data_IF_872701681336
#
_entry.id   IF_872701681336
#
_cell.length_a   1.000
_cell.length_b   1.000
_cell.length_c   1.000
_cell.angle_alpha   90.00
_cell.angle_beta   90.00
_cell.angle_gamma   90.00
#
_symmetry.space_group_name_H-M   'P 1'
#
loop_
_entity.id
_entity.type
_entity.pdbx_description
1 polymer ?
#
# COMPACT_ATOMS: atom_id res chain seq x y z
N UNK A 1 -1.99 -25.94 42.35
CA UNK A 1 -1.78 -26.62 40.98
C UNK A 1 -2.80 -25.76 40.12
N UNK A 2 -4.49 -25.76 40.97
CA UNK A 2 -5.12 -24.50 39.80
C UNK A 2 -4.70 -23.55 39.14
N UNK A 3 -4.12 -22.75 40.46
CA UNK A 3 -3.86 -21.61 39.83
C UNK A 3 -2.45 -21.34 39.02
N UNK A 4 -1.62 -22.72 38.75
CA UNK A 4 -0.65 -22.67 38.24
C UNK A 4 -1.43 -23.34 36.81
N UNK A 5 -2.51 -23.81 36.57
CA UNK A 5 -3.32 -24.01 34.95
C UNK A 5 -3.57 -23.29 34.70
N UNK A 6 -4.29 -22.31 35.23
CA UNK A 6 -4.73 -20.78 35.40
C UNK A 6 -3.95 -19.68 34.80
N UNK A 7 -2.79 -19.62 35.48
CA UNK A 7 -1.80 -18.89 34.66
C UNK A 7 -1.17 -18.91 33.24
N UNK A 8 -0.65 -20.50 33.37
CA UNK A 8 -0.26 -20.98 31.95
C UNK A 8 -1.25 -21.13 30.86
N UNK A 9 -2.55 -21.06 30.80
CA UNK A 9 -3.87 -21.06 29.80
C UNK A 9 -3.65 -19.74 29.29
N UNK A 10 -3.93 -18.36 30.97
CA UNK A 10 -3.57 -17.28 30.35
C UNK A 10 -2.49 -16.92 29.65
N UNK A 11 -1.25 -16.99 30.19
CA UNK A 11 -0.40 -16.97 29.33
C UNK A 11 -0.22 -17.33 28.04
N UNK A 12 -0.71 -18.80 27.54
CA UNK A 12 -0.68 -19.08 26.37
C UNK A 12 -1.60 -18.33 25.47
N UNK A 13 -2.92 -17.86 25.87
CA UNK A 13 -3.93 -16.80 25.45
C UNK A 13 -3.24 -15.23 25.34
N UNK A 14 -2.75 -14.78 25.99
CA UNK A 14 -2.08 -13.68 25.58
C UNK A 14 -0.52 -13.70 24.40
N UNK A 15 0.29 -15.14 24.99
CA UNK A 15 1.12 -15.37 23.72
C UNK A 15 0.51 -15.13 22.41
N UNK A 16 -0.78 -16.32 21.66
CA UNK A 16 -0.87 -16.12 20.68
C UNK A 16 -1.77 -15.09 20.39
N UNK A 17 -2.51 -14.35 21.14
CA UNK A 17 -3.18 -12.60 20.73
C UNK A 17 -1.26 -12.20 20.35
N UNK A 18 -0.54 -12.08 21.09
CA UNK A 18 0.52 -11.57 20.68
C UNK A 18 1.20 -11.79 19.13
N UNK A 19 0.99 -12.90 19.03
CA UNK A 19 1.55 -13.56 17.85
C UNK A 19 0.26 -12.84 16.92
N UNK A 20 -1.03 -13.08 16.81
CA UNK A 20 -2.08 -12.69 15.81
C UNK A 20 -2.01 -11.09 15.29
N UNK A 21 -1.69 -10.44 16.22
CA UNK A 21 -1.50 -8.95 16.65
C UNK A 21 0.11 -8.90 15.41
N UNK A 22 0.67 -9.88 15.68
CA UNK A 22 2.13 -9.31 14.63
C UNK A 22 1.89 -9.91 13.55
N UNK A 23 1.33 -10.53 12.92
CA UNK A 23 1.12 -11.44 11.98
C UNK A 23 0.06 -10.43 11.19
N UNK A 24 -1.15 -9.69 11.32
CA UNK A 24 -1.64 -8.95 11.23
C UNK A 24 -1.02 -7.45 11.21
N UNK A 25 -0.20 -6.99 11.70
CA UNK A 25 0.71 -5.68 11.15
C UNK A 25 1.88 -5.77 11.06
N UNK A 26 1.89 -6.53 10.13
CA UNK A 26 3.66 -7.14 9.35
C UNK A 26 4.69 -6.55 10.56
N UNK A 27 4.72 -7.36 11.99
CA UNK A 27 5.41 -7.40 13.09
C UNK A 27 5.30 -6.16 13.55
N UNK A 28 4.08 -5.77 13.85
CA UNK A 28 4.14 -3.77 14.15
C UNK A 28 4.84 -2.94 13.30
N UNK A 29 4.56 -3.14 12.03
CA UNK A 29 5.41 -1.89 11.41
C UNK A 29 4.22 -1.44 10.37
N UNK A 30 3.27 -2.13 9.93
CA UNK A 30 2.25 -1.72 9.29
C UNK A 30 1.05 -1.74 9.48
N UNK A 31 0.02 -0.44 10.46
CA UNK A 31 -1.20 -0.43 10.66
C UNK A 31 -2.08 -0.19 10.01
N UNK A 32 -2.11 -0.03 8.89
CA UNK A 32 -2.83 0.37 7.64
C UNK A 32 -2.15 -0.60 6.34
N UNK A 33 -3.23 -0.82 5.46
CA UNK A 33 -3.12 -1.68 3.85
C UNK A 33 -1.92 -0.63 3.29
N UNK A 34 -1.99 0.39 3.11
CA UNK A 34 -0.92 1.77 2.33
C UNK A 34 0.41 1.06 2.89
N UNK A 35 0.49 1.52 4.63
CA UNK A 35 2.08 0.88 4.95
C UNK A 35 2.34 0.01 4.75
N UNK A 36 1.51 -1.25 4.79
CA UNK A 36 2.06 -2.46 4.18
C UNK A 36 2.41 -2.57 2.72
N UNK A 37 1.87 -1.64 1.98
CA UNK A 37 2.18 -2.05 0.54
C UNK A 37 3.57 -1.16 0.55
N UNK A 38 3.41 -0.35 0.69
CA UNK A 38 4.82 0.83 0.96
C UNK A 38 6.19 0.20 1.36
N UNK A 39 5.70 -0.87 2.49
CA UNK A 39 7.01 -2.05 2.80
C UNK A 39 7.39 -3.00 2.03
N UNK A 40 6.27 -3.20 1.77
CA UNK A 40 6.57 -4.44 0.77
C UNK A 40 7.24 -4.05 -0.61
N UNK A 41 7.01 -2.75 -1.26
CA UNK A 41 7.38 -2.06 -2.51
C UNK A 41 8.78 -1.98 -2.13
N UNK A 42 8.90 -1.55 -1.06
CA UNK A 42 10.51 -0.88 -0.53
C UNK A 42 11.65 -2.37 -0.52
N UNK A 43 10.56 -3.60 -0.09
CA UNK A 43 11.29 -4.10 0.40
C UNK A 43 11.90 -5.45 -0.84
N UNK A 44 10.22 -5.60 -1.66
CA UNK A 44 10.42 -6.02 -2.97
C UNK A 44 9.78 -5.27 -4.43
N UNK A 45 11.20 -4.15 -4.76
CA UNK A 45 10.67 -3.72 -5.81
C UNK A 45 9.73 -4.58 -7.02
N UNK A 46 8.94 -4.02 -7.93
CA UNK A 46 8.50 -4.63 -8.98
C UNK A 46 8.63 -4.16 -10.35
N UNK A 47 8.82 -4.85 -11.03
CA UNK A 47 8.38 -4.35 -12.79
C UNK A 47 7.13 -3.83 -12.86
N UNK A 48 7.19 -2.39 -13.53
CA UNK A 48 5.72 -2.49 -13.80
C UNK A 48 5.17 -3.21 -15.07
N UNK A 49 4.32 -3.17 -15.35
CA UNK A 49 3.70 -4.59 -16.69
C UNK A 49 3.99 -3.58 -17.89
N UNK A 50 4.04 -3.89 -18.41
CA UNK A 50 4.26 -3.26 -20.50
C UNK A 50 2.83 -3.44 -20.62
N UNK A 51 2.26 -1.63 -20.20
CA UNK A 51 0.88 -1.27 -20.36
C UNK A 51 0.49 -0.13 -21.75
N UNK A 52 -0.48 -0.46 -22.15
CA UNK A 52 -0.76 0.51 -23.47
C UNK A 52 -1.50 1.62 -22.51
N UNK A 53 -1.00 2.96 -22.55
CA UNK A 53 -1.97 4.15 -22.11
C UNK A 53 -2.52 4.10 -23.48
N UNK A 54 -3.64 5.26 -23.29
CA UNK A 54 -4.46 6.34 -24.46
C UNK A 54 -4.45 7.46 -24.03
N UNK A 55 -4.32 8.29 -25.21
CA UNK A 55 -4.16 9.82 -24.77
C UNK A 55 -5.61 10.43 -24.57
N UNK A 56 -5.48 11.73 -24.65
CA UNK A 56 -6.97 12.54 -24.74
C UNK A 56 -7.34 12.37 -26.32
N UNK A 57 -6.58 12.26 -27.03
CA UNK A 57 -6.66 11.98 -28.19
C UNK A 57 -6.72 10.60 -29.20
N UNK A 58 -6.72 9.47 -28.06
CA UNK A 58 -6.98 8.19 -28.41
C UNK A 58 -6.08 7.45 -29.25
N UNK A 59 -5.30 8.73 -28.94
CA UNK A 59 -3.85 7.85 -29.97
C UNK A 59 -2.87 6.56 -28.46
N UNK A 60 -2.67 5.68 -29.20
CA UNK A 60 -2.09 4.67 -28.22
C UNK A 60 -0.55 4.73 -28.26
N UNK A 61 0.04 4.99 -26.09
CA UNK A 61 1.13 4.86 -26.52
C UNK A 61 1.11 4.07 -25.11
N UNK A 62 3.55 3.17 -25.58
CA UNK A 62 3.26 2.17 -24.24
C UNK A 62 3.59 3.20 -23.00
N UNK A 63 3.52 2.58 -21.75
CA UNK A 63 4.07 3.42 -21.05
C UNK A 63 5.63 3.24 -20.31
N UNK A 64 6.33 2.67 -21.33
CA UNK A 64 7.92 2.34 -21.41
C UNK A 64 8.63 3.39 -22.57
N UNK A 65 7.38 4.33 -22.91
CA UNK A 65 7.91 5.84 -23.90
C UNK A 65 8.49 7.03 -22.84
N UNK A 66 7.93 6.44 -21.57
CA UNK A 66 8.36 7.80 -20.44
C UNK A 66 9.63 6.79 -19.72
N UNK A 67 10.38 6.05 -19.99
CA UNK A 67 11.14 5.69 -19.51
C UNK A 67 12.63 6.58 -19.49
N UNK A 68 13.36 6.23 -17.78
CA UNK A 68 14.30 6.98 -17.65
C UNK A 68 14.04 8.40 -17.10
N UNK A 69 13.07 8.89 -16.92
CA UNK A 69 12.50 9.72 -16.24
C UNK A 69 11.47 9.16 -14.59
N UNK A 70 11.75 10.02 -13.94
CA UNK A 70 10.90 9.72 -12.71
C UNK A 70 9.48 10.38 -13.01
N UNK A 71 8.49 9.12 -12.66
CA UNK A 71 7.26 9.46 -13.19
C UNK A 71 6.01 9.40 -11.89
N UNK A 72 5.26 10.14 -12.03
CA UNK A 72 4.26 10.11 -10.69
C UNK A 72 2.81 9.89 -12.00
N UNK A 73 2.51 8.62 -11.27
CA UNK A 73 1.06 8.67 -12.09
C UNK A 73 0.16 8.49 -11.24
N UNK A 74 -1.34 9.40 -11.71
CA UNK A 74 -2.14 9.58 -10.97
C UNK A 74 -3.54 9.09 -11.07
N UNK A 75 -4.56 9.06 -10.99
CA UNK A 75 -5.80 8.04 -11.37
C UNK A 75 -7.19 8.87 -11.14
N UNK A 76 -7.66 9.23 -11.79
CA UNK A 76 -8.24 10.45 -11.89
C UNK A 76 -9.83 10.32 -12.33
N UNK A 77 -11.21 10.36 -11.49
CA UNK A 77 -12.48 10.06 -12.03
C UNK A 77 -12.81 11.13 -12.31
N UNK A 78 -13.45 11.22 -13.36
CA UNK A 78 -14.06 12.59 -13.86
C UNK A 78 -14.97 13.02 -12.71
N UNK A 79 -15.91 12.46 -12.20
CA UNK A 79 -16.79 12.79 -10.82
C UNK A 79 -16.28 12.64 -9.69
N UNK A 80 -15.02 12.83 -9.20
CA UNK A 80 -14.21 13.41 -7.87
C UNK A 80 -14.15 14.35 -7.90
N UNK A 81 -15.20 15.29 -7.78
CA UNK A 81 -15.35 16.64 -7.82
C UNK A 81 -14.20 17.51 -6.56
N UNK A 82 -13.87 16.83 -5.03
CA UNK A 82 -13.08 17.02 -4.28
C UNK A 82 -11.60 16.84 -4.02
N UNK A 83 -11.44 15.63 -3.89
CA UNK A 83 -10.61 14.65 -3.68
C UNK A 83 -9.42 14.78 -4.60
N UNK A 84 -10.12 14.42 -6.02
CA UNK A 84 -8.99 14.70 -7.15
C UNK A 84 -8.24 15.38 -7.63
N UNK A 85 -9.33 16.79 -7.50
CA UNK A 85 -8.86 18.11 -7.33
C UNK A 85 -7.90 18.70 -6.99
N UNK A 86 -7.75 18.56 -5.57
CA UNK A 86 -6.92 18.99 -4.17
C UNK A 86 -5.50 18.19 -4.75
N UNK A 87 -5.68 16.88 -4.83
CA UNK A 87 -4.86 16.18 -4.94
C UNK A 87 -3.59 16.68 -5.85
N UNK A 88 -4.34 16.67 -7.54
CA UNK A 88 -4.08 16.83 -8.77
C UNK A 88 -3.07 18.77 -7.95
N UNK A 89 -3.65 19.24 -7.28
CA UNK A 89 -2.89 20.98 -6.97
C UNK A 89 -1.59 20.59 -6.28
N UNK A 90 -1.91 19.42 -5.24
CA UNK A 90 -0.51 19.12 -4.51
C UNK A 90 0.75 18.24 -5.20
N UNK A 91 0.00 17.96 -6.49
CA UNK A 91 0.83 17.50 -7.33
C UNK A 91 1.54 18.12 -8.05
N UNK A 92 1.20 19.11 -8.63
CA UNK A 92 1.64 20.08 -9.49
C UNK A 92 2.83 20.96 -8.58
N UNK A 93 2.70 21.06 -7.38
CA UNK A 93 3.48 22.03 -6.70
C UNK A 93 5.05 20.98 -5.85
N UNK A 94 4.79 19.62 -6.61
CA UNK A 94 6.36 18.98 -6.31
C UNK A 94 7.25 19.01 -7.64
#
# INVERSE_FOLDING_TARGET
MRALRTLLASALLAAAGVLALAAATDRFQAFTTETARRLDVRAHPRLLPAIALESDSGTALPLTAYRGRWLLIDFIYTRCETYCSVLGGEFAQL
#
